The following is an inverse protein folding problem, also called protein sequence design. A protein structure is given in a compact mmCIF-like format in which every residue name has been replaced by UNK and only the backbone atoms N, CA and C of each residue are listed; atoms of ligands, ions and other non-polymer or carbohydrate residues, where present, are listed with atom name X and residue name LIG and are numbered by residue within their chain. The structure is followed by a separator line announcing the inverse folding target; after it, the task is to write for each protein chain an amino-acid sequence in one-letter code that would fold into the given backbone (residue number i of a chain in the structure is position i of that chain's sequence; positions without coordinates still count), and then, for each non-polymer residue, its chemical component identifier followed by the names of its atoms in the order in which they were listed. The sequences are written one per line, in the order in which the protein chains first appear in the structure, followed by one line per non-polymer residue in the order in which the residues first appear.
data_IF_062017322657
#
_entry.id   IF_062017322657
#
_cell.length_a   1.000
_cell.length_b   1.000
_cell.length_c   1.000
_cell.angle_alpha   90.00
_cell.angle_beta   90.00
_cell.angle_gamma   90.00
#
_symmetry.space_group_name_H-M   'P 1'
#
loop_
_entity.id
_entity.type
_entity.pdbx_description
1 polymer ?
#
# COMPACT_ATOMS: atom_id res chain seq x y z
N UNK A 1 19.64 -44.44 -76.23
CA UNK A 1 18.25 -43.88 -75.76
C UNK A 1 17.72 -44.91 -74.98
N UNK A 2 17.26 -44.76 -73.64
CA UNK A 2 16.13 -44.52 -73.67
C UNK A 2 16.32 -43.46 -71.83
N UNK A 3 15.12 -42.61 -71.70
CA UNK A 3 15.17 -41.25 -70.36
C UNK A 3 14.95 -42.08 -69.13
N UNK A 4 15.43 -42.19 -68.13
CA UNK A 4 14.97 -42.62 -66.60
C UNK A 4 14.37 -41.27 -66.55
N UNK A 5 13.21 -41.36 -65.73
CA UNK A 5 12.87 -40.11 -64.87
C UNK A 5 12.78 -40.77 -63.17
N UNK A 6 13.24 -39.84 -62.80
CA UNK A 6 13.83 -39.75 -61.00
C UNK A 6 12.77 -39.45 -60.48
N UNK A 7 11.92 -39.80 -59.92
CA UNK A 7 10.50 -39.29 -59.03
C UNK A 7 11.24 -39.39 -57.58
N UNK A 8 11.83 -37.85 -57.01
CA UNK A 8 11.85 -37.13 -56.21
C UNK A 8 10.53 -37.29 -55.00
N UNK A 9 10.53 -38.29 -54.24
CA UNK A 9 9.39 -38.26 -53.16
C UNK A 9 9.51 -37.15 -52.39
N UNK A 10 9.37 -36.31 -52.13
CA UNK A 10 9.01 -35.08 -51.09
C UNK A 10 8.15 -35.48 -49.44
N UNK A 11 8.70 -36.46 -48.78
CA UNK A 11 8.29 -36.44 -47.23
C UNK A 11 8.22 -35.00 -46.69
N UNK A 12 6.78 -34.34 -46.66
CA UNK A 12 6.21 -33.65 -45.96
C UNK A 12 6.07 -33.76 -44.71
N UNK A 13 7.04 -33.94 -44.07
CA UNK A 13 6.84 -34.12 -41.98
C UNK A 13 5.78 -33.01 -42.19
N UNK A 14 4.81 -33.05 -41.16
CA UNK A 14 3.71 -32.31 -39.98
C UNK A 14 4.27 -32.33 -39.04
N UNK A 15 5.11 -31.52 -38.76
CA UNK A 15 5.61 -30.88 -37.24
C UNK A 15 3.72 -30.49 -36.44
N UNK A 16 3.11 -31.47 -35.88
CA UNK A 16 2.04 -31.40 -35.28
C UNK A 16 2.48 -30.73 -33.89
N UNK A 17 3.18 -29.59 -33.68
CA UNK A 17 3.34 -27.98 -32.46
C UNK A 17 2.08 -28.45 -31.86
N UNK A 18 2.14 -29.54 -30.90
CA UNK A 18 1.08 -29.40 -29.72
C UNK A 18 2.02 -27.71 -28.99
N UNK A 19 1.33 -26.99 -28.99
CA UNK A 19 1.80 -25.65 -28.56
C UNK A 19 0.21 -25.87 -27.18
N UNK A 20 0.89 -25.83 -26.25
CA UNK A 20 0.15 -25.31 -24.68
C UNK A 20 -0.48 -24.37 -24.95
N UNK A 21 -1.54 -24.55 -25.38
CA UNK A 21 -2.62 -23.43 -25.72
C UNK A 21 -3.30 -22.66 -24.46
N UNK A 22 -2.99 -22.12 -23.72
CA UNK A 22 -3.42 -21.32 -22.26
C UNK A 22 -4.48 -21.72 -22.03
N UNK A 23 -4.36 -21.95 -20.88
CA UNK A 23 -4.98 -22.35 -19.95
C UNK A 23 -5.74 -21.32 -19.39
N UNK A 24 -5.16 -20.57 -19.51
CA UNK A 24 -5.91 -18.72 -19.05
C UNK A 24 -7.41 -18.58 -20.24
N UNK A 25 -6.97 -18.86 -21.21
CA UNK A 25 -8.50 -18.83 -21.81
C UNK A 25 -9.83 -20.39 -21.71
N UNK A 26 -9.31 -21.08 -21.07
CA UNK A 26 -10.17 -21.78 -21.14
C UNK A 26 -11.72 -21.03 -20.85
N UNK A 27 -12.99 -22.05 -21.51
CA UNK A 27 -14.68 -21.61 -21.37
C UNK A 27 -14.08 -22.13 -19.62
N UNK A 28 -15.10 -20.88 -19.04
CA UNK A 28 -15.96 -21.90 -17.64
C UNK A 28 -17.55 -21.80 -17.81
N UNK A 29 -17.60 -20.95 -18.54
CA UNK A 29 -19.23 -20.68 -18.96
C UNK A 29 -20.10 -19.78 -20.26
N UNK A 30 -20.70 -20.18 -20.60
CA UNK A 30 -21.65 -19.85 -21.85
C UNK A 30 -22.98 -20.04 -21.89
N UNK A 31 -23.35 -18.33 -22.51
CA UNK A 31 -24.57 -18.35 -22.44
C UNK A 31 -24.58 -17.64 -24.10
N UNK A 32 -25.49 -18.50 -25.30
CA UNK A 32 -25.14 -17.85 -26.65
C UNK A 32 -23.92 -17.64 -26.93
N UNK A 33 -23.81 -16.43 -27.58
CA UNK A 33 -22.93 -15.66 -27.93
C UNK A 33 -21.48 -14.98 -26.74
N UNK A 34 -22.00 -15.06 -25.56
CA UNK A 34 -21.11 -14.69 -24.48
C UNK A 34 -20.48 -15.86 -23.99
N UNK A 35 -18.92 -16.11 -23.54
CA UNK A 35 -17.98 -16.61 -23.00
C UNK A 35 -17.80 -16.47 -21.79
N UNK A 36 -17.69 -16.56 -20.34
CA UNK A 36 -16.94 -16.38 -19.54
C UNK A 36 -15.80 -17.41 -19.49
N UNK A 37 -14.40 -16.51 -19.15
CA UNK A 37 -13.32 -17.16 -19.60
C UNK A 37 -12.82 -17.30 -17.96
N UNK A 38 -11.91 -18.33 -17.70
CA UNK A 38 -10.99 -18.77 -16.21
C UNK A 38 -9.86 -17.21 -16.01
N UNK A 39 -9.62 -16.78 -17.15
CA UNK A 39 -9.10 -15.54 -17.07
C UNK A 39 -9.76 -14.26 -16.99
N UNK A 40 -10.77 -14.11 -17.09
CA UNK A 40 -11.61 -12.87 -16.40
C UNK A 40 -12.16 -13.36 -15.22
N UNK A 41 -12.33 -14.43 -14.71
CA UNK A 41 -12.84 -14.69 -13.64
C UNK A 41 -11.93 -14.79 -12.81
N UNK A 42 -10.34 -14.63 -13.06
CA UNK A 42 -9.18 -14.93 -12.40
C UNK A 42 -8.53 -12.67 -12.05
N UNK A 43 -9.16 -12.38 -12.90
CA UNK A 43 -9.48 -10.74 -12.89
C UNK A 43 -10.07 -10.12 -12.10
N UNK A 44 -11.37 -10.97 -12.00
CA UNK A 44 -12.37 -10.45 -10.92
C UNK A 44 -12.27 -10.80 -9.30
N UNK A 45 -11.39 -11.82 -9.11
CA UNK A 45 -11.55 -12.67 -7.83
C UNK A 45 -9.98 -12.05 -7.21
N UNK A 46 -9.97 -11.88 -5.93
CA UNK A 46 -8.41 -12.02 -5.62
C UNK A 46 -7.85 -13.19 -5.38
N UNK A 47 -6.93 -12.86 -6.60
CA UNK A 47 -5.79 -14.26 -7.03
C UNK A 47 -5.01 -14.04 -5.99
N UNK A 48 -4.74 -13.32 -4.49
CA UNK A 48 -3.25 -13.57 -4.12
C UNK A 48 -2.84 -14.68 -3.49
N UNK A 49 -4.03 -15.34 -3.39
CA UNK A 49 -3.58 -16.88 -2.73
C UNK A 49 -4.10 -17.92 -3.85
N UNK A 50 -4.40 -17.71 -5.10
CA UNK A 50 -4.88 -18.65 -6.00
C UNK A 50 -6.67 -18.69 -6.23
N UNK A 51 -7.14 -19.40 -7.37
CA UNK A 51 -8.47 -19.15 -7.53
C UNK A 51 -8.73 -20.90 -7.09
N UNK A 52 -9.51 -20.79 -6.71
CA UNK A 52 -10.27 -22.39 -6.22
C UNK A 52 -11.50 -22.69 -7.16
N UNK A 53 -11.36 -24.18 -7.78
CA UNK A 53 -12.39 -24.46 -8.37
C UNK A 53 -13.88 -24.23 -8.09
N UNK A 54 -14.12 -24.39 -6.84
CA UNK A 54 -15.42 -24.13 -5.99
C UNK A 54 -15.33 -22.62 -6.44
N UNK A 55 -14.72 -21.40 -5.76
CA UNK A 55 -14.97 -20.45 -5.90
C UNK A 55 -15.04 -19.79 -7.60
N UNK A 56 -14.45 -20.57 -8.36
CA UNK A 56 -15.01 -20.26 -9.73
C UNK A 56 -15.76 -20.89 -10.45
N UNK A 57 -16.41 -22.35 -9.61
CA UNK A 57 -17.94 -22.44 -10.15
C UNK A 57 -18.99 -21.50 -9.26
N UNK A 58 -18.67 -21.07 -8.44
CA UNK A 58 -20.04 -20.11 -7.54
C UNK A 58 -19.88 -18.92 -8.36
N UNK A 59 -18.74 -18.52 -9.29
CA UNK A 59 -18.34 -16.83 -9.63
C UNK A 59 -19.20 -17.54 -11.30
N UNK A 60 -19.07 -18.29 -11.48
CA UNK A 60 -20.08 -19.11 -13.16
C UNK A 60 -21.26 -18.89 -12.97
N UNK A 61 -21.74 -19.07 -11.99
CA UNK A 61 -23.19 -19.48 -11.50
C UNK A 61 -23.77 -18.13 -11.53
N UNK A 62 -23.14 -17.45 -10.61
CA UNK A 62 -24.02 -15.40 -10.54
C UNK A 62 -23.49 -14.92 -11.55
N UNK A 63 -22.24 -15.32 -12.69
CA UNK A 63 -22.19 -14.52 -14.02
C UNK A 63 -23.60 -15.08 -14.99
N UNK A 64 -23.75 -16.18 -14.91
CA UNK A 64 -24.61 -16.86 -16.29
C UNK A 64 -26.35 -15.97 -15.34
N UNK A 65 -26.48 -15.83 -13.74
CA UNK A 65 -27.68 -15.44 -13.74
C UNK A 65 -27.72 -14.06 -14.23
N UNK A 66 -26.78 -13.36 -13.46
CA UNK A 66 -26.91 -11.70 -13.74
C UNK A 66 -26.97 -11.80 -15.49
N UNK A 67 -26.31 -12.18 -16.44
CA UNK A 67 -26.44 -12.57 -17.65
C UNK A 67 -27.61 -12.28 -18.37
N UNK A 68 -28.66 -13.73 -17.80
CA UNK A 68 -29.70 -13.76 -18.13
C UNK A 68 -30.67 -12.45 -17.85
N UNK A 69 -30.57 -12.11 -16.50
CA UNK A 69 -31.29 -10.77 -15.91
C UNK A 69 -31.16 -9.29 -16.91
N UNK A 70 -29.94 -9.37 -17.15
CA UNK A 70 -29.16 -8.53 -17.82
C UNK A 70 -29.96 -8.31 -19.34
N UNK A 71 -29.87 -9.50 -20.27
CA UNK A 71 -30.57 -9.55 -21.59
C UNK A 71 -32.15 -9.87 -21.51
N UNK A 72 -32.80 -10.15 -20.52
CA UNK A 72 -33.87 -9.72 -20.12
C UNK A 72 -34.47 -8.09 -20.05
N UNK A 73 -33.47 -7.75 -18.87
CA UNK A 73 -33.75 -6.36 -19.14
C UNK A 73 -32.99 -5.51 -20.36
N UNK A 74 -32.46 -5.39 -21.00
CA UNK A 74 -32.50 -4.88 -22.74
C UNK A 74 -33.59 -5.70 -23.51
N UNK A 75 -34.00 -6.55 -23.39
CA UNK A 75 -35.48 -7.09 -24.19
C UNK A 75 -36.54 -6.06 -23.91
N UNK A 76 -36.45 -5.70 -22.53
CA UNK A 76 -37.94 -4.79 -22.14
C UNK A 76 -37.65 -3.09 -21.96
N UNK A 77 -36.06 -3.25 -22.58
CA UNK A 77 -35.72 -1.69 -22.91
C UNK A 77 -35.35 -1.15 -21.93
N UNK A 78 -35.11 -1.80 -20.86
CA UNK A 78 -34.86 -1.29 -19.10
C UNK A 78 -33.33 -0.18 -19.01
N UNK A 79 -32.68 -0.65 -20.32
CA UNK A 79 -31.08 0.12 -20.64
C UNK A 79 -31.41 1.20 -21.16
N UNK A 80 -32.36 1.74 -21.73
CA UNK A 80 -33.35 3.02 -22.39
C UNK A 80 -33.65 3.76 -21.31
N UNK A 81 -34.23 3.15 -20.50
CA UNK A 81 -34.91 4.28 -19.78
C UNK A 81 -34.19 5.68 -18.87
N UNK A 82 -34.70 7.13 -19.63
CA UNK A 82 -34.63 8.11 -18.84
C UNK A 82 -33.52 8.15 -17.47
N UNK A 83 -33.78 7.50 -16.78
CA UNK A 83 -33.07 7.47 -15.27
C UNK A 83 -32.07 6.64 -15.15
N UNK A 84 -31.58 5.34 -16.16
CA UNK A 84 -30.83 4.58 -16.38
C UNK A 84 -29.63 5.22 -17.34
N UNK A 85 -30.27 5.86 -18.37
CA UNK A 85 -29.17 7.59 -19.02
C UNK A 85 -28.62 8.32 -18.77
N UNK A 86 -29.61 9.26 -17.83
CA UNK A 86 -28.98 9.67 -16.27
C UNK A 86 -27.76 9.05 -15.84
N UNK A 87 -28.15 8.30 -15.29
CA UNK A 87 -27.03 7.77 -14.21
C UNK A 87 -25.67 7.23 -14.69
N UNK A 88 -25.56 6.81 -16.05
CA UNK A 88 -25.01 6.40 -16.90
C UNK A 88 -23.90 7.46 -17.66
N UNK A 89 -24.65 8.99 -17.92
CA UNK A 89 -23.89 10.09 -18.11
C UNK A 89 -23.28 10.41 -16.85
N UNK A 90 -24.09 10.42 -15.91
CA UNK A 90 -22.69 11.00 -14.26
C UNK A 90 -21.70 10.21 -14.40
N UNK A 91 -22.06 9.07 -14.13
CA UNK A 91 -20.47 7.96 -13.69
C UNK A 91 -19.62 7.67 -15.05
N UNK A 92 -20.44 8.62 -16.38
CA UNK A 92 -19.30 8.48 -17.64
C UNK A 92 -18.20 10.04 -17.14
N UNK A 93 -19.33 10.67 -16.40
CA UNK A 93 -18.59 12.32 -16.43
C UNK A 93 -17.75 12.25 -15.30
N UNK A 94 -17.94 11.42 -14.09
CA UNK A 94 -17.12 10.88 -12.81
C UNK A 94 -15.70 10.84 -12.92
N UNK A 95 -16.16 9.17 -14.44
CA UNK A 95 -14.85 8.41 -14.25
C UNK A 95 -13.65 9.54 -15.29
N UNK A 96 -14.13 10.21 -16.36
CA UNK A 96 -13.58 11.08 -17.21
C UNK A 96 -12.60 12.36 -15.80
N UNK A 97 -12.94 12.95 -15.13
CA UNK A 97 -13.04 13.56 -13.84
C UNK A 97 -11.84 12.90 -13.68
N UNK A 98 -12.00 11.80 -12.66
CA UNK A 98 -11.08 11.30 -12.56
C UNK A 98 -9.74 10.52 -12.76
N UNK A 99 -10.12 10.71 -14.04
CA UNK A 99 -9.12 10.06 -14.99
C UNK A 99 -8.17 11.28 -15.34
N UNK A 100 -8.74 12.20 -15.61
CA UNK A 100 -7.91 13.82 -15.62
C UNK A 100 -7.26 13.95 -14.15
N UNK A 101 -7.92 14.01 -13.16
CA UNK A 101 -6.97 13.63 -11.99
C UNK A 101 -6.43 13.08 -11.70
N UNK A 102 -6.22 11.65 -11.86
CA UNK A 102 -5.33 10.84 -11.87
C UNK A 102 -3.92 11.24 -13.06
N UNK A 103 -4.21 11.94 -14.31
CA UNK A 103 -2.70 12.38 -15.16
C UNK A 103 -2.37 13.69 -14.70
N UNK A 104 -3.38 14.55 -14.02
CA UNK A 104 -2.38 15.70 -14.00
C UNK A 104 -1.92 16.17 -12.49
N UNK A 105 -2.67 15.13 -11.61
CA UNK A 105 -2.14 15.82 -9.86
C UNK A 105 -1.66 14.41 -9.82
N UNK A 106 -1.94 13.36 -9.44
CA UNK A 106 -1.47 12.47 -8.57
C UNK A 106 -0.27 11.69 -9.51
N UNK A 107 -0.16 12.01 -9.93
CA UNK A 107 1.31 11.46 -11.08
C UNK A 107 2.60 11.26 -9.61
N UNK A 108 3.54 10.24 -9.83
CA UNK A 108 4.54 9.63 -8.55
C UNK A 108 5.05 11.28 -8.78
N UNK A 109 5.83 11.24 -9.57
CA UNK A 109 7.21 12.66 -10.04
C UNK A 109 6.73 14.12 -9.32
N UNK A 110 5.53 14.32 -9.55
CA UNK A 110 5.04 15.65 -8.86
C UNK A 110 4.91 15.83 -7.57
N UNK A 111 4.87 14.44 -6.64
CA UNK A 111 4.38 14.05 -5.04
C UNK A 111 5.52 13.69 -4.21
N UNK A 112 6.84 13.60 -5.01
CA UNK A 112 7.65 13.55 -4.08
C UNK A 112 8.38 14.60 -3.40
N UNK A 113 8.27 14.50 -2.06
CA UNK A 113 9.37 15.57 -1.44
C UNK A 113 10.68 14.53 -1.19
N UNK A 114 11.67 15.91 -1.32
CA UNK A 114 13.51 16.08 -1.42
C UNK A 114 13.17 16.04 0.01
N UNK A 115 14.74 15.86 0.73
CA UNK A 115 15.18 15.98 1.87
C UNK A 115 15.50 17.28 2.31
N UNK A 116 14.93 17.97 1.31
CA UNK A 116 15.57 19.50 1.64
C UNK A 116 14.18 20.40 1.94
N UNK A 117 12.94 19.90 1.10
CA UNK A 117 11.44 19.87 1.41
C UNK A 117 11.12 19.89 2.97
N UNK A 118 11.59 18.60 3.27
CA UNK A 118 11.30 17.90 4.60
C UNK A 118 12.02 18.78 5.70
N UNK A 119 13.10 18.85 4.97
CA UNK A 119 13.92 19.47 6.27
C UNK A 119 13.43 21.34 6.68
N UNK A 120 13.47 21.67 5.15
CA UNK A 120 12.54 23.29 5.21
C UNK A 120 11.34 22.84 6.13
N UNK A 121 10.17 22.43 5.57
CA UNK A 121 8.64 22.29 6.49
C UNK A 121 9.22 22.26 7.87
N UNK A 122 9.95 21.02 8.57
CA UNK A 122 10.47 21.00 10.05
C UNK A 122 11.15 22.38 10.36
N UNK A 123 11.73 23.21 9.92
CA UNK A 123 12.50 24.23 10.46
C UNK A 123 11.13 25.38 10.47
N UNK A 124 10.53 25.78 9.83
CA UNK A 124 9.15 25.90 9.83
C UNK A 124 8.33 25.86 11.04
N UNK A 125 8.12 24.66 11.15
CA UNK A 125 6.83 24.27 11.35
C UNK A 125 6.75 23.51 12.84
N UNK A 126 8.75 23.01 13.08
CA UNK A 126 8.56 22.32 14.56
C UNK A 126 8.33 22.00 15.51
N UNK A 127 7.48 23.22 15.81
CA UNK A 127 6.13 23.67 16.81
C UNK A 127 5.47 22.82 16.96
N UNK A 128 4.88 22.36 15.82
CA UNK A 128 3.82 21.52 15.63
C UNK A 128 4.07 20.13 16.11
N UNK A 129 5.10 19.72 15.70
CA UNK A 129 5.43 18.06 16.33
C UNK A 129 5.89 18.08 17.67
N UNK A 130 5.33 18.44 18.62
CA UNK A 130 5.40 18.08 19.98
C UNK A 130 4.63 16.64 20.36
N UNK A 131 5.66 16.06 20.96
CA UNK A 131 5.49 14.82 20.83
C UNK A 131 4.27 14.80 22.26
N UNK A 132 3.30 13.76 21.99
CA UNK A 132 2.35 13.63 22.78
C UNK A 132 2.59 12.57 23.88
N UNK A 133 3.08 11.61 24.07
CA UNK A 133 3.87 10.64 24.74
C UNK A 133 5.85 10.59 24.74
N UNK A 134 6.24 10.13 25.85
CA UNK A 134 7.49 9.23 25.92
C UNK A 134 7.65 8.76 24.41
N UNK A 135 8.67 8.64 23.97
CA UNK A 135 9.25 7.95 22.92
C UNK A 135 10.43 7.26 23.53
N UNK A 136 11.30 6.62 22.91
CA UNK A 136 12.46 5.83 22.99
C UNK A 136 12.86 5.67 21.22
N UNK A 137 14.17 6.00 20.80
CA UNK A 137 15.12 4.97 19.68
C UNK A 137 15.50 3.98 20.40
N UNK A 138 15.41 2.94 19.19
CA UNK A 138 15.47 1.45 20.27
C UNK A 138 16.04 0.74 18.99
N UNK A 139 17.12 -0.12 19.18
CA UNK A 139 17.65 -1.31 18.42
C UNK A 139 17.66 -2.43 19.57
N UNK A 140 17.22 -3.69 18.86
CA UNK A 140 17.26 -4.79 19.82
C UNK A 140 17.12 -6.01 19.00
N UNK A 141 18.21 -7.08 19.75
CA UNK A 141 18.23 -8.48 19.31
C UNK A 141 17.65 -8.87 20.21
N UNK A 142 16.35 -10.30 20.01
CA UNK A 142 16.29 -11.42 20.45
C UNK A 142 16.74 -12.71 20.82
N UNK A 143 17.45 -13.09 21.10
CA UNK A 143 17.97 -14.56 21.46
C UNK A 143 17.24 -15.73 21.87
N UNK A 144 17.40 -17.03 21.52
CA UNK A 144 16.84 -18.42 22.61
C UNK A 144 17.30 -18.41 23.69
N UNK A 145 18.38 -18.04 23.74
CA UNK A 145 19.37 -18.01 25.35
C UNK A 145 19.84 -16.97 25.80
N UNK A 146 20.11 -17.70 27.02
CA UNK A 146 20.57 -15.71 27.94
C UNK A 146 22.13 -16.03 27.66
N UNK A 147 23.22 -16.80 27.25
CA UNK A 147 24.45 -16.75 26.91
C UNK A 147 24.78 -16.36 25.82
N UNK A 148 24.19 -16.80 24.86
CA UNK A 148 23.97 -15.63 23.69
C UNK A 148 23.77 -14.57 23.89
N UNK A 149 22.83 -13.92 24.59
CA UNK A 149 22.19 -12.92 24.70
C UNK A 149 23.61 -11.89 25.56
N UNK A 150 24.30 -12.37 26.25
CA UNK A 150 25.41 -11.91 27.26
C UNK A 150 26.45 -11.88 26.91
N UNK A 151 27.26 -12.68 25.57
CA UNK A 151 28.06 -12.99 24.89
C UNK A 151 28.07 -11.55 24.07
N UNK A 152 26.95 -11.33 22.97
CA UNK A 152 26.41 -10.38 22.46
C UNK A 152 26.70 -9.03 23.09
N UNK A 153 26.49 -8.56 24.12
CA UNK A 153 26.06 -7.67 25.07
C UNK A 153 27.57 -7.23 25.72
N UNK A 154 28.34 -8.41 25.47
CA UNK A 154 30.07 -8.30 26.29
C UNK A 154 30.56 -7.54 24.69
N UNK A 155 30.33 -8.56 23.74
CA UNK A 155 30.98 -7.35 22.44
C UNK A 155 30.82 -6.06 22.22
N UNK A 156 29.35 -5.81 22.81
CA UNK A 156 29.17 -4.10 22.57
C UNK A 156 29.83 -2.99 23.90
N UNK A 157 29.86 -3.55 24.97
CA UNK A 157 30.42 -3.54 26.55
C UNK A 157 32.24 -3.25 25.74
N UNK A 158 32.54 -4.03 25.39
CA UNK A 158 33.63 -4.07 25.40
C UNK A 158 34.17 -3.11 23.94
N UNK A 159 33.71 -2.40 23.62
CA UNK A 159 33.45 -1.32 22.60
C UNK A 159 33.11 -1.31 20.91
N UNK A 160 32.90 -2.64 20.98
CA UNK A 160 32.56 -3.08 19.30
C UNK A 160 31.09 -2.06 19.22
N UNK A 161 30.76 -1.22 17.91
CA UNK A 161 29.83 -0.98 17.98
C UNK A 161 28.42 -1.51 17.41
N UNK A 162 27.59 -1.10 18.12
CA UNK A 162 26.16 -2.08 17.94
C UNK A 162 26.27 -2.66 16.61
N UNK A 163 26.10 -1.78 15.55
CA UNK A 163 25.84 -2.11 14.36
C UNK A 163 26.85 -3.27 13.83
N UNK A 164 27.89 -2.93 13.97
CA UNK A 164 29.15 -4.19 13.97
C UNK A 164 29.00 -5.33 14.76
N UNK A 165 28.43 -5.26 15.98
CA UNK A 165 28.27 -6.51 16.93
C UNK A 165 27.29 -7.49 16.44
N UNK A 166 26.10 -6.75 16.14
CA UNK A 166 25.17 -7.40 15.01
C UNK A 166 25.41 -7.96 13.32
N UNK A 167 26.58 -7.25 12.91
CA UNK A 167 27.14 -8.19 11.46
C UNK A 167 27.88 -9.37 11.59
N UNK A 168 28.99 -9.11 13.44
CA UNK A 168 29.25 -10.03 13.26
C UNK A 168 29.08 -11.08 13.83
N UNK A 169 27.41 -11.04 15.00
CA UNK A 169 26.66 -12.44 15.25
C UNK A 169 26.12 -12.89 13.98
N UNK A 170 25.58 -12.28 13.24
CA UNK A 170 24.80 -12.63 12.46
C UNK A 170 25.77 -13.60 11.06
N UNK A 171 27.05 -13.24 11.05
CA UNK A 171 27.85 -13.64 10.14
C UNK A 171 28.25 -14.96 10.65
N UNK A 172 28.25 -15.49 12.11
CA UNK A 172 28.42 -15.83 12.81
C UNK A 172 27.23 -17.46 12.51
N UNK A 173 27.84 -18.38 11.81
CA UNK A 173 26.62 -19.49 11.51
C UNK A 173 25.94 -20.16 13.23
N UNK A 174 26.80 -20.63 14.13
CA UNK A 174 26.20 -20.70 15.64
C UNK A 174 25.63 -20.34 16.23
N UNK A 175 25.65 -18.76 16.13
CA UNK A 175 25.36 -17.56 16.57
C UNK A 175 24.31 -17.01 15.85
N UNK A 176 24.13 -16.91 14.16
CA UNK A 176 23.15 -16.75 13.62
C UNK A 176 21.66 -17.19 14.46
N UNK A 177 22.31 -19.05 14.68
CA UNK A 177 20.54 -19.91 14.60
C UNK A 177 20.19 -19.47 16.10
N UNK A 178 20.60 -18.95 16.81
CA UNK A 178 20.25 -18.15 18.23
C UNK A 178 19.30 -16.81 18.11
N UNK A 179 19.67 -16.64 16.79
CA UNK A 179 19.24 -15.21 16.78
C UNK A 179 17.62 -15.19 16.57
N UNK A 180 16.36 -15.46 17.16
CA UNK A 180 14.93 -15.34 16.80
C UNK A 180 14.52 -14.24 15.72
N UNK A 181 14.73 -12.90 16.42
CA UNK A 181 14.50 -11.60 15.38
C UNK A 181 15.35 -10.35 15.84
N UNK A 182 15.23 -9.29 15.25
CA UNK A 182 16.09 -8.45 15.47
C UNK A 182 15.21 -7.06 15.03
N UNK A 183 15.68 -6.04 15.23
CA UNK A 183 14.66 -4.49 14.83
C UNK A 183 16.48 -3.96 15.08
N UNK A 184 16.74 -2.99 13.78
CA UNK A 184 17.21 -1.59 13.66
C UNK A 184 16.44 -0.77 14.25
N UNK A 185 17.43 0.58 14.02
CA UNK A 185 17.09 1.53 15.08
C UNK A 185 15.69 2.14 14.24
N UNK A 186 14.49 2.32 15.74
CA UNK A 186 13.17 2.53 15.39
C UNK A 186 12.38 2.88 16.65
N UNK A 187 11.62 4.42 16.06
CA UNK A 187 11.05 4.95 17.30
C UNK A 187 9.81 4.08 18.00
N UNK A 188 9.52 4.32 18.84
CA UNK A 188 9.02 3.74 20.10
C UNK A 188 8.43 4.37 21.00
N UNK A 189 6.70 4.29 21.05
CA UNK A 189 6.07 4.71 22.40
C UNK A 189 6.00 3.27 23.60
N UNK A 190 5.57 3.49 24.50
CA UNK A 190 5.25 2.32 25.69
C UNK A 190 3.69 1.58 25.17
N UNK A 191 2.94 2.12 23.76
CA UNK A 191 2.02 1.49 23.55
C UNK A 191 2.41 0.31 22.34
N UNK A 192 3.53 0.67 21.55
CA UNK A 192 4.35 -0.24 20.38
C UNK A 192 5.25 -0.66 20.64
N UNK A 193 6.16 -0.36 21.50
CA UNK A 193 6.95 -1.93 21.99
C UNK A 193 6.83 -2.74 23.22
N UNK A 194 6.75 -3.91 22.17
CA UNK A 194 6.95 -4.87 23.13
C UNK A 194 7.93 -6.13 22.93
N UNK A 195 7.53 -6.96 24.29
CA UNK A 195 6.69 -6.75 25.50
C UNK A 195 7.11 -5.67 26.17
N UNK A 196 6.21 -5.27 26.55
CA UNK A 196 5.98 -4.20 27.71
C UNK A 196 7.45 -4.03 28.77
N UNK A 197 8.05 -5.03 28.78
CA UNK A 197 9.03 -4.92 29.77
C UNK A 197 10.72 -4.48 29.12
N UNK A 198 10.07 -4.31 27.96
CA UNK A 198 11.29 -3.81 26.93
C UNK A 198 10.85 -1.86 27.10
N UNK A 199 9.63 -2.12 27.51
CA UNK A 199 9.64 -0.15 27.83
C UNK A 199 10.02 0.31 29.29
N UNK A 200 10.21 -0.63 29.83
CA UNK A 200 10.44 -0.48 31.28
C UNK A 200 11.75 -0.30 31.19
N UNK A 201 12.51 -1.18 30.62
CA UNK A 201 14.46 -0.47 30.40
C UNK A 201 14.55 -0.05 29.90
N UNK A 202 13.99 0.51 28.33
CA UNK A 202 14.19 1.66 27.08
C UNK A 202 13.72 2.81 28.21
N UNK A 203 12.68 3.18 28.65
CA UNK A 203 12.42 4.53 29.19
C UNK A 203 13.57 4.92 30.71
N UNK A 204 13.78 3.78 30.84
CA UNK A 204 14.75 4.09 32.07
C UNK A 204 16.07 4.36 32.16
N UNK A 205 16.35 3.91 30.55
CA UNK A 205 18.27 3.99 30.29
C UNK A 205 18.19 5.35 30.11
N UNK A 206 19.22 5.73 30.79
CA UNK A 206 20.39 7.39 30.57
C UNK A 206 21.31 7.51 29.84
N UNK A 207 21.57 6.81 29.01
CA UNK A 207 22.74 6.13 27.83
C UNK A 207 22.53 5.69 27.31
N UNK A 208 23.23 5.98 25.89
CA UNK A 208 23.28 4.55 24.91
C UNK A 208 23.94 2.73 25.45
N UNK A 209 23.97 2.49 26.55
CA UNK A 209 24.43 1.17 26.40
C UNK A 209 23.26 -0.17 26.32
N UNK A 210 23.89 -1.28 25.54
CA UNK A 210 23.49 -2.35 25.97
C UNK A 210 22.54 -2.78 27.43
N UNK A 211 21.17 -3.16 27.15
CA UNK A 211 20.60 -3.29 28.29
C UNK A 211 21.05 -5.04 28.74
N UNK A 212 21.38 -5.01 30.33
CA UNK A 212 21.26 -7.02 30.51
C UNK A 212 20.27 -7.75 29.50
N UNK A 213 20.19 -8.98 29.73
CA UNK A 213 19.07 -9.73 28.97
C UNK A 213 18.15 -9.55 29.59
N UNK A 214 16.92 -9.22 28.88
CA UNK A 214 15.64 -9.01 29.44
C UNK A 214 14.83 -10.48 28.85
N UNK A 215 14.49 -10.90 30.00
CA UNK A 215 13.90 -12.35 30.02
C UNK A 215 12.45 -11.93 29.44
N UNK A 216 11.72 -12.62 28.36
CA UNK A 216 10.75 -12.81 28.37
C UNK A 216 10.36 -14.40 27.98
N UNK A 217 8.48 -14.15 27.72
CA UNK A 217 8.11 -15.80 26.70
C UNK A 217 8.76 -15.72 25.60
N UNK A 218 9.20 -14.97 24.80
CA UNK A 218 10.16 -15.17 23.41
C UNK A 218 11.32 -15.51 23.68
N UNK A 219 12.35 -15.01 24.72
CA UNK A 219 13.47 -15.44 25.02
C UNK A 219 13.92 -14.20 25.39
N UNK A 220 15.62 -13.87 24.82
CA UNK A 220 16.33 -13.25 25.84
C UNK A 220 16.47 -11.23 24.84
N UNK A 221 15.61 -10.46 25.14
CA UNK A 221 15.89 -9.36 24.63
C UNK A 221 17.08 -8.73 24.98
N UNK A 222 18.00 -8.08 23.86
CA UNK A 222 19.20 -7.03 24.35
C UNK A 222 18.91 -5.95 23.24
N UNK A 223 18.51 -4.56 24.22
CA UNK A 223 18.11 -3.41 23.48
C UNK A 223 19.05 -2.36 23.56
N UNK A 224 19.57 -1.51 22.68
CA UNK A 224 19.81 -0.28 22.86
C UNK A 224 19.33 0.95 23.23
N UNK A 225 18.85 1.84 23.32
CA UNK A 225 18.07 3.15 23.66
C UNK A 225 19.43 4.14 22.84
N UNK A 226 19.27 4.82 21.70
CA UNK A 226 19.80 5.48 21.21
C UNK A 226 19.43 7.15 21.48
N UNK A 227 18.05 6.92 21.89
CA UNK A 227 17.41 8.87 22.25
C UNK A 227 15.67 8.16 23.05
N UNK A 228 15.80 8.90 23.91
CA UNK A 228 14.70 9.49 24.63
C UNK A 228 14.09 11.06 24.43
N UNK A 229 12.55 10.67 23.48
CA UNK A 229 11.88 11.97 23.76
C UNK A 229 11.01 12.16 24.49
N UNK A 230 11.05 13.08 25.70
CA UNK A 230 9.79 13.66 26.85
C UNK A 230 8.78 14.23 26.19
N UNK A 231 7.42 13.41 26.42
CA UNK A 231 6.22 14.37 26.49
C UNK A 231 6.47 15.61 26.27
N UNK A 232 5.78 16.76 25.75
CA UNK A 232 5.54 17.87 25.78
C UNK A 232 6.75 18.75 24.83
N UNK A 233 7.98 17.69 24.90
CA UNK A 233 9.50 18.32 23.77
C UNK A 233 8.76 17.99 22.25
N UNK A 234 9.46 18.77 21.50
CA UNK A 234 9.65 18.91 20.06
C UNK A 234 10.45 17.49 19.34
N UNK A 235 9.71 17.19 18.68
CA UNK A 235 10.36 15.54 18.02
C UNK A 235 10.98 15.54 17.21
N UNK A 236 12.34 15.00 16.76
CA UNK A 236 13.17 14.84 16.00
C UNK A 236 12.45 14.73 14.39
N UNK A 237 13.04 15.45 13.85
CA UNK A 237 13.11 15.55 12.06
C UNK A 237 12.90 13.78 11.66
N UNK A 238 13.55 13.24 12.21
CA UNK A 238 13.39 11.66 11.94
C UNK A 238 12.71 11.05 12.56
N UNK A 239 12.01 11.14 13.76
CA UNK A 239 10.76 10.97 14.22
C UNK A 239 9.12 11.35 12.94
N UNK A 240 9.29 12.46 13.05
CA UNK A 240 8.13 13.14 12.38
C UNK A 240 8.41 13.24 10.92
N UNK A 241 8.89 13.22 10.13
CA UNK A 241 9.76 12.86 8.71
C UNK A 241 8.62 12.22 7.43
N UNK A 242 7.62 10.86 8.07
CA UNK A 242 7.00 10.51 7.52
C UNK A 242 5.43 11.28 7.58
N UNK A 243 5.29 12.08 8.83
CA UNK A 243 4.26 12.98 8.67
C UNK A 243 4.59 13.99 7.71
N UNK A 244 5.56 14.57 7.54
CA UNK A 244 5.82 15.85 6.97
C UNK A 244 5.86 15.60 5.51
N UNK A 245 6.14 13.97 5.02
CA UNK A 245 5.83 13.72 3.44
C UNK A 245 4.86 13.53 3.48
N UNK A 246 3.59 13.25 3.88
CA UNK A 246 2.14 13.05 4.10
C UNK A 246 1.64 14.79 3.85
N UNK A 247 1.88 15.58 4.58
CA UNK A 247 1.94 16.86 4.79
C UNK A 247 1.91 17.77 3.31
N UNK A 248 3.42 17.41 3.43
CA UNK A 248 4.03 18.09 1.82
C UNK A 248 2.71 17.53 0.80
N UNK A 249 2.72 16.26 0.90
CA UNK A 249 2.08 16.02 -0.53
C UNK A 249 0.91 16.17 -0.88
N UNK A 250 -0.19 16.04 0.66
CA UNK A 250 -1.70 16.79 0.83
C UNK A 250 -1.39 18.33 -0.15
N UNK A 251 -0.66 18.94 0.55
CA UNK A 251 -0.15 20.45 0.08
C UNK A 251 0.03 20.16 -1.35
N UNK A 252 0.92 20.01 -1.90
CA UNK A 252 1.12 19.73 -3.04
C UNK A 252 0.17 19.12 -4.14
N UNK A 253 -0.55 18.21 -3.74
CA UNK A 253 -2.12 18.23 -4.75
C UNK A 253 -3.00 19.24 -4.65
N UNK A 254 -3.03 19.83 -3.09
CA UNK A 254 -4.04 21.06 -3.12
C UNK A 254 -3.40 22.02 -4.25
N UNK A 255 -2.54 22.23 -4.18
CA UNK A 255 -1.93 23.67 -5.14
C UNK A 255 -1.94 22.82 -6.67
N UNK A 256 -1.44 21.55 -6.89
CA UNK A 256 -1.98 21.50 -8.28
C UNK A 256 -3.38 21.69 -8.68
N UNK A 257 -4.09 20.99 -8.00
CA UNK A 257 -5.68 21.23 -8.21
C UNK A 257 -6.04 22.55 -8.21
N UNK A 258 -5.93 23.72 -7.34
CA UNK A 258 -5.97 24.75 -7.56
C UNK A 258 -5.62 25.32 -8.65
N UNK A 259 -4.18 25.58 -8.96
CA UNK A 259 -3.37 25.71 -10.35
C UNK A 259 -4.05 25.06 -11.76
N UNK A 260 -4.86 23.85 -11.56
CA UNK A 260 -5.46 23.62 -12.94
C UNK A 260 -6.98 24.04 -12.82
N UNK A 261 -7.83 24.17 -11.85
CA UNK A 261 -8.75 24.90 -12.00
C UNK A 261 -8.57 26.50 -12.49
N UNK A 262 -8.07 26.96 -11.89
CA UNK A 262 -7.43 28.63 -12.42
C UNK A 262 -7.26 28.27 -13.88
N UNK A 263 -6.42 27.64 -14.69
CA UNK A 263 -6.28 27.16 -15.92
C UNK A 263 -7.00 26.66 -16.83
N UNK A 264 -8.31 26.23 -16.11
CA UNK A 264 -9.67 25.43 -16.60
C UNK A 264 -10.72 27.16 -16.66
N UNK A 265 -10.64 27.45 -15.43
CA UNK A 265 -11.69 28.81 -15.07
C UNK A 265 -11.44 29.89 -16.31
N UNK A 266 -9.89 29.98 -16.68
CA UNK A 266 -9.63 31.42 -18.00
C UNK A 266 -9.96 30.78 -19.42
N UNK A 267 -10.23 29.56 -19.70
CA UNK A 267 -10.48 28.90 -20.83
C UNK A 267 -11.87 28.95 -20.99
N UNK A 268 -13.07 29.30 -19.75
CA UNK A 268 -14.49 29.03 -19.97
C UNK A 268 -15.03 29.99 -19.35
N UNK A 269 -16.47 30.44 -19.91
CA UNK A 269 -17.16 31.55 -19.25
C UNK A 269 -17.60 31.08 -18.06
N UNK A 270 -17.44 31.21 -17.13
CA UNK A 270 -18.12 30.95 -15.80
C UNK A 270 -18.98 31.64 -15.29
N UNK A 271 -20.43 31.61 -15.44
CA UNK A 271 -21.65 32.50 -14.63
C UNK A 271 -22.02 32.41 -13.41
N UNK A 272 -22.02 32.83 -12.63
CA UNK A 272 -22.97 31.78 -11.29
C UNK A 272 -23.86 32.57 -10.76
N UNK A 273 -25.12 31.56 -11.69
CA UNK A 273 -26.21 32.37 -11.38
C UNK A 273 -27.18 31.81 -9.99
N UNK A 274 -26.56 31.75 -8.88
CA UNK A 274 -27.25 31.67 -7.47
C UNK A 274 -28.26 32.64 -7.31
N UNK A 275 -29.09 32.56 -7.31
CA UNK A 275 -30.07 33.70 -7.16
C UNK A 275 -30.87 33.34 -5.45
N UNK A 276 -30.84 34.37 -4.56
CA UNK A 276 -30.75 34.24 -3.04
C UNK A 276 -32.38 34.19 -2.71
N UNK A 277 -32.58 32.77 -2.87
CA UNK A 277 -33.95 32.01 -2.90
C UNK A 277 -34.24 31.60 -1.80
N UNK A 278 -33.29 31.91 -1.06
CA UNK A 278 -33.31 31.14 0.38
C UNK A 278 -33.66 31.87 1.38
N UNK A 279 -34.74 33.18 1.60
CA UNK A 279 -34.95 33.74 3.08
C UNK A 279 -36.60 34.57 2.19
N UNK A 280 -37.59 33.55 2.47
CA UNK A 280 -38.82 33.81 2.34
C UNK A 280 -40.01 33.20 3.04
N UNK A 281 -39.34 32.40 4.04
CA UNK A 281 -40.74 31.52 5.17
C UNK A 281 -40.51 31.16 6.80
N UNK A 282 -39.83 32.77 7.01
CA UNK A 282 -40.33 32.55 8.42
C UNK A 282 -40.53 33.88 9.11
N UNK A 283 -42.00 34.16 8.29
CA UNK A 283 -43.04 35.64 9.09
C UNK A 283 -44.26 34.79 8.71
N UNK A 284 -45.05 34.31 9.46
CA UNK A 284 -46.74 34.42 9.94
C UNK A 284 -47.06 33.08 10.83
N UNK A 285 -46.62 33.45 12.06
CA UNK A 285 -47.58 32.88 13.10
C UNK A 285 -47.24 33.15 14.48
N UNK A 286 -47.90 34.58 14.04
CA UNK A 286 -47.94 35.48 15.53
C UNK A 286 -49.81 35.69 15.00
N UNK A 287 -51.02 35.44 15.01
CA UNK A 287 -51.90 36.37 15.87
C UNK A 287 -53.24 35.49 16.53
#
# INVERSE_FOLDING_TARGET
MPRSRLAFFFCLALIIGCGNKDSAQSPVARIDDRTLTLEHVRARLDSSRGVTPAQVGEYARRWINDEILYREAVRRGMDNKESVRAQLEEVRRQLAINALLQDEIYTEKSLQSTPEDISQYYSVHNKEFTLPTDIALVSFLLFRDRDAANAFRTLVIKGTPWALAVRQTVADPQQSLLIVARMDSAYYSQRTLFPVELWRVASASTKPEPSFPVHTNEGFYILIVWKLGRQGQIADLAYVEQDIRSRLTIERRRRSLDSLLERLRSKHAVEFMVSDHADTSSTNSER
#
